data_IF_408031209223
#
_entry.id   IF_408031209223
#
_cell.length_a   1.000
_cell.length_b   1.000
_cell.length_c   1.000
_cell.angle_alpha   90.00
_cell.angle_beta   90.00
_cell.angle_gamma   90.00
#
_symmetry.space_group_name_H-M   'P 1'
#
loop_
_entity.id
_entity.type
_entity.pdbx_description
1 polymer ?
#
# COMPACT_ATOMS: atom_id res chain seq x y z
N UNK A 1 -21.42 -3.30 17.29
CA UNK A 1 -21.85 -3.29 15.50
C UNK A 1 -20.42 -2.61 15.55
N UNK A 2 -19.69 -3.06 14.95
CA UNK A 2 -18.39 -2.31 14.10
C UNK A 2 -19.25 -1.11 13.09
N UNK A 3 -18.99 0.02 13.45
CA UNK A 3 -19.70 0.74 12.09
C UNK A 3 -18.56 1.03 10.79
N UNK A 4 -19.42 -0.20 10.05
CA UNK A 4 -19.45 -0.30 8.64
C UNK A 4 -19.76 1.16 8.34
N UNK A 5 -18.64 1.63 7.14
CA UNK A 5 -18.90 3.15 6.36
C UNK A 5 -20.89 2.47 6.21
N UNK A 6 -21.20 4.09 5.76
CA UNK A 6 -22.83 3.97 4.85
C UNK A 6 -22.69 3.14 3.29
N UNK A 7 -21.18 3.63 3.33
CA UNK A 7 -21.04 3.38 1.54
C UNK A 7 -20.98 1.49 1.46
N UNK A 8 -20.75 0.44 2.63
CA UNK A 8 -21.21 -0.99 2.49
C UNK A 8 -22.12 -1.11 3.18
N UNK A 9 -23.17 -0.54 3.57
CA UNK A 9 -24.46 -1.00 3.97
C UNK A 9 -25.53 -1.20 2.80
N UNK A 10 -25.24 -0.35 1.75
CA UNK A 10 -26.24 -0.55 0.47
C UNK A 10 -25.82 -1.68 -0.49
N UNK A 11 -24.68 -2.62 -0.02
CA UNK A 11 -24.35 -3.33 -0.50
C UNK A 11 -23.11 -3.01 -1.26
N UNK A 12 -21.87 -4.02 -1.88
CA UNK A 12 -21.14 -3.59 -2.81
C UNK A 12 -21.02 -3.77 -3.97
N UNK A 13 -20.55 -3.21 -4.95
CA UNK A 13 -20.70 -3.65 -6.18
C UNK A 13 -19.61 -4.76 -6.79
N UNK A 14 -20.16 -5.43 -7.48
CA UNK A 14 -19.46 -6.83 -7.84
C UNK A 14 -18.03 -6.38 -8.19
N UNK A 15 -17.85 -5.38 -9.16
CA UNK A 15 -16.46 -4.45 -9.36
C UNK A 15 -16.69 -3.15 -9.13
N UNK A 16 -15.77 -2.85 -8.89
CA UNK A 16 -15.15 -1.30 -9.16
C UNK A 16 -13.55 -0.86 -9.79
N UNK A 17 -14.44 0.24 -10.81
CA UNK A 17 -13.01 0.20 -11.92
C UNK A 17 -12.68 1.69 -11.22
N UNK A 18 -11.66 1.63 -11.27
CA UNK A 18 -11.32 2.96 -10.32
C UNK A 18 -10.94 3.57 -11.44
N UNK A 19 -11.01 4.93 -11.79
CA UNK A 19 -11.21 5.91 -13.07
C UNK A 19 -9.61 6.78 -13.20
N UNK A 20 -8.67 6.23 -12.35
CA UNK A 20 -7.07 6.58 -12.45
C UNK A 20 -6.37 5.56 -11.57
N UNK A 21 -5.08 5.60 -12.47
CA UNK A 21 -4.42 4.03 -12.52
C UNK A 21 -3.67 4.16 -11.26
N UNK A 22 -3.71 2.49 -10.75
CA UNK A 22 -2.19 2.00 -9.67
C UNK A 22 -2.13 2.74 -8.66
N UNK A 23 -1.87 4.02 -8.17
CA UNK A 23 -1.42 4.90 -7.26
C UNK A 23 -2.82 5.18 -6.52
N UNK A 24 -4.01 5.02 -7.68
CA UNK A 24 -5.36 5.87 -6.82
C UNK A 24 -6.11 4.96 -5.35
N UNK A 25 -5.90 3.92 -5.30
CA UNK A 25 -6.28 2.77 -4.21
C UNK A 25 -5.27 3.01 -3.36
N UNK A 26 -4.31 3.29 -3.29
CA UNK A 26 -2.98 3.53 -2.45
C UNK A 26 -3.84 4.68 -1.74
N UNK A 27 -4.33 6.16 -2.38
CA UNK A 27 -4.58 7.43 -1.70
C UNK A 27 -6.15 7.37 -1.30
N UNK A 28 -7.10 6.46 -2.50
CA UNK A 28 -8.06 6.20 -1.63
C UNK A 28 -8.35 5.83 -0.26
N UNK A 29 -7.33 4.89 0.01
CA UNK A 29 -7.03 4.01 1.31
C UNK A 29 -6.73 5.27 2.29
N UNK A 30 -5.61 6.06 2.18
CA UNK A 30 -5.28 7.29 2.72
C UNK A 30 -6.22 7.95 3.16
N UNK A 31 -6.99 8.47 2.34
CA UNK A 31 -8.33 9.03 2.57
C UNK A 31 -9.16 8.64 2.78
N UNK A 32 -9.57 7.27 2.90
CA UNK A 32 -10.83 6.73 3.58
C UNK A 32 -10.90 6.46 5.13
N UNK A 33 -9.33 5.98 5.41
CA UNK A 33 -8.82 6.35 6.70
C UNK A 33 -8.85 7.40 7.33
N UNK A 34 -8.98 8.31 7.15
CA UNK A 34 -9.54 9.78 7.72
C UNK A 34 -10.87 9.54 8.05
N UNK A 35 -11.66 9.41 7.21
CA UNK A 35 -13.25 9.14 7.46
C UNK A 35 -13.57 8.29 8.45
N UNK A 36 -12.72 7.46 8.89
CA UNK A 36 -13.20 6.58 10.55
C UNK A 36 -12.73 6.85 11.66
N UNK A 37 -12.06 8.15 11.85
CA UNK A 37 -11.10 8.22 12.96
C UNK A 37 -12.63 9.30 13.61
N UNK A 38 -13.34 9.89 12.76
CA UNK A 38 -14.73 10.79 12.88
C UNK A 38 -15.41 10.16 14.37
N UNK A 39 -15.22 10.49 15.32
CA UNK A 39 -16.29 10.24 16.52
C UNK A 39 -17.82 10.71 16.04
N UNK A 40 -18.54 9.75 16.03
CA UNK A 40 -20.07 10.04 15.80
C UNK A 40 -20.80 11.02 15.93
N UNK A 41 -20.59 12.40 16.04
CA UNK A 41 -21.92 13.01 16.12
C UNK A 41 -20.79 14.53 16.19
N UNK A 42 -19.99 14.89 16.34
CA UNK A 42 -18.94 15.47 16.04
C UNK A 42 -18.87 16.28 14.41
N UNK A 43 -19.94 17.66 14.10
CA UNK A 43 -19.68 18.55 12.60
C UNK A 43 -18.48 19.35 13.28
N UNK A 44 -17.23 19.47 13.94
CA UNK A 44 -16.38 19.87 13.93
C UNK A 44 -15.33 19.54 12.65
N UNK A 45 -15.30 20.46 11.84
CA UNK A 45 -14.03 20.37 10.75
C UNK A 45 -13.02 20.63 10.63
N UNK A 46 -12.35 20.09 12.20
CA UNK A 46 -10.63 19.63 12.46
C UNK A 46 -10.15 19.37 11.48
N UNK A 47 -9.17 19.70 10.73
CA UNK A 47 -8.15 19.32 10.23
C UNK A 47 -7.36 18.06 10.22
N UNK A 48 -8.18 16.76 10.22
CA UNK A 48 -8.22 15.59 10.97
C UNK A 48 -6.90 15.01 10.49
N UNK A 49 -5.67 15.22 10.94
CA UNK A 49 -4.96 14.83 10.59
C UNK A 49 -4.83 13.06 10.27
N UNK A 50 -4.39 12.72 8.71
CA UNK A 50 -4.70 10.88 8.78
C UNK A 50 -3.85 10.10 9.32
N UNK A 51 -4.24 9.45 10.30
CA UNK A 51 -3.77 7.96 10.67
C UNK A 51 -2.68 7.47 10.13
N UNK A 52 -2.64 7.85 8.97
CA UNK A 52 -1.23 6.83 8.43
C UNK A 52 -0.47 8.43 7.18
N UNK A 53 0.65 7.89 7.26
CA UNK A 53 1.27 8.46 5.83
C UNK A 53 2.65 7.92 5.07
N UNK A 54 2.41 8.71 4.55
CA UNK A 54 3.22 8.01 2.96
C UNK A 54 4.69 7.97 3.57
N UNK A 55 5.42 7.28 3.38
CA UNK A 55 6.80 6.90 3.46
C UNK A 55 7.43 7.73 2.87
N UNK A 56 7.68 9.08 3.07
CA UNK A 56 9.02 9.92 2.68
C UNK A 56 10.19 9.91 3.13
N UNK A 57 10.89 9.12 2.45
CA UNK A 57 12.68 8.80 2.54
C UNK A 57 13.79 9.76 1.98
N UNK A 58 14.10 10.75 2.71
CA UNK A 58 14.97 11.55 2.78
C UNK A 58 16.82 10.94 2.50
N UNK A 59 17.65 11.60 1.06
CA UNK A 59 18.76 10.92 0.16
C UNK A 59 19.58 10.57 1.70
N UNK A 60 19.80 11.29 2.89
CA UNK A 60 20.28 10.93 4.10
C UNK A 60 20.07 9.96 4.94
N UNK A 61 18.55 9.55 4.85
CA UNK A 61 17.94 8.60 5.95
C UNK A 61 18.76 6.78 5.50
N UNK A 62 20.01 6.62 5.98
CA UNK A 62 20.49 5.41 5.68
C UNK A 62 19.53 4.18 5.89
N UNK A 63 19.09 4.35 7.35
CA UNK A 63 18.17 2.98 7.55
C UNK A 63 16.90 3.24 6.53
N UNK A 64 16.17 4.33 6.50
CA UNK A 64 14.79 4.22 5.85
C UNK A 64 15.34 3.39 4.56
N UNK A 65 16.38 4.08 3.85
CA UNK A 65 16.78 3.65 2.43
C UNK A 65 17.00 2.48 2.54
N UNK A 66 18.26 1.77 3.90
CA UNK A 66 18.27 0.30 3.42
C UNK A 66 17.11 -0.43 3.69
N UNK A 67 16.36 0.20 4.27
CA UNK A 67 14.44 -1.06 4.39
C UNK A 67 13.92 -0.96 2.85
N UNK A 68 14.30 0.32 2.63
CA UNK A 68 13.12 0.45 1.12
C UNK A 68 14.22 -0.45 -0.10
N UNK A 69 15.43 -0.70 0.23
CA UNK A 69 16.38 -1.93 -0.57
C UNK A 69 15.96 -3.12 -0.29
N UNK A 70 15.72 -3.31 0.94
CA UNK A 70 15.44 -4.65 1.72
C UNK A 70 14.37 -5.75 0.73
N UNK A 71 13.26 -4.46 1.45
CA UNK A 71 12.04 -4.60 0.08
C UNK A 71 11.93 -4.84 -0.96
N UNK A 72 12.57 -3.93 -1.85
CA UNK A 72 13.05 -4.11 -3.12
C UNK A 72 13.82 -5.84 -3.63
N UNK A 73 14.77 -5.69 -2.72
CA UNK A 73 15.59 -7.30 -2.92
C UNK A 73 14.86 -8.31 -2.72
N UNK A 74 13.45 -8.61 -2.30
CA UNK A 74 12.94 -9.56 -2.07
C UNK A 74 11.93 -9.14 -3.18
N UNK A 75 11.92 -8.75 -4.58
CA UNK A 75 11.36 -9.01 -5.71
C UNK A 75 12.19 -9.14 -6.84
N UNK A 76 12.14 -9.73 -7.76
CA UNK A 76 12.70 -9.89 -8.81
C UNK A 76 13.18 -8.78 -9.71
N UNK A 77 14.73 -8.64 -10.14
CA UNK A 77 15.08 -7.26 -10.36
C UNK A 77 14.44 -7.17 -11.52
N UNK A 78 14.57 -8.45 -12.57
CA UNK A 78 13.92 -8.21 -14.09
C UNK A 78 12.48 -7.91 -14.16
N UNK A 79 11.61 -7.56 -13.15
CA UNK A 79 10.09 -6.86 -13.23
C UNK A 79 9.88 -5.88 -12.45
N UNK A 80 11.38 -5.10 -11.65
CA UNK A 80 11.16 -3.71 -11.39
C UNK A 80 11.23 -2.66 -12.21
N UNK A 81 10.45 -2.00 -13.15
CA UNK A 81 10.88 -0.65 -14.04
C UNK A 81 10.84 0.41 -13.50
N UNK A 82 10.72 0.52 -11.99
CA UNK A 82 10.95 1.86 -11.37
C UNK A 82 11.04 2.03 -9.42
N UNK A 83 12.07 2.49 -9.19
CA UNK A 83 12.55 2.62 -7.62
C UNK A 83 12.22 4.17 -7.32
N UNK A 84 11.40 4.41 -6.86
CA UNK A 84 11.12 5.71 -6.16
C UNK A 84 11.30 6.20 -4.82
N UNK A 85 12.55 5.85 -3.90
CA UNK A 85 12.96 5.57 -2.58
C UNK A 85 11.76 6.48 -1.71
N UNK A 86 12.13 7.62 -2.46
CA UNK A 86 11.72 9.47 -1.55
C UNK A 86 10.32 9.36 -1.46
N UNK A 87 10.04 8.19 -2.40
CA UNK A 87 8.30 8.40 -1.91
C UNK A 87 7.43 7.18 -2.07
N UNK A 88 8.65 6.50 -1.54
CA UNK A 88 8.18 4.89 -0.95
C UNK A 88 7.36 3.92 -1.93
N UNK A 89 7.85 3.73 -3.20
CA UNK A 89 7.32 3.58 -3.91
C UNK A 89 7.77 2.83 -5.21
N UNK A 90 7.27 1.72 -4.78
CA UNK A 90 7.97 0.33 -6.36
C UNK A 90 7.37 -0.01 -7.53
N UNK A 91 7.58 -0.33 -8.91
CA UNK A 91 6.99 -0.09 -9.95
C UNK A 91 7.36 -0.91 -10.48
N UNK A 92 6.04 -2.19 -10.94
CA UNK A 92 6.91 -3.59 -11.19
C UNK A 92 6.10 -3.70 -12.87
N UNK A 93 6.45 -4.22 -13.56
CA UNK A 93 5.86 -4.50 -15.33
C UNK A 93 6.47 -5.39 -16.03
N UNK A 94 6.44 -6.28 -16.61
CA UNK A 94 6.53 -7.15 -17.81
C UNK A 94 7.27 -6.59 -19.09
N UNK A 95 6.18 -5.42 -19.40
CA UNK A 95 6.72 -4.31 -20.70
C UNK A 95 8.00 -3.61 -20.04
N UNK A 96 8.56 -3.74 -21.17
CA UNK A 96 10.20 -2.46 -20.54
C UNK A 96 9.64 -1.01 -21.30
N UNK A 97 10.41 -0.06 -20.97
CA UNK A 97 10.20 1.13 -21.55
C UNK A 97 9.91 1.32 -22.48
N UNK A 98 9.47 1.96 -22.96
CA UNK A 98 8.58 1.95 -24.64
C UNK A 98 8.05 1.12 -25.08
N UNK A 99 7.68 0.30 -23.85
CA UNK A 99 6.71 -0.63 -24.98
C UNK A 99 5.12 -0.73 -24.59
N UNK A 100 4.60 -0.80 -25.30
CA UNK A 100 3.12 -1.06 -25.60
C UNK A 100 2.19 -2.12 -26.01
N UNK A 101 1.29 -2.30 -24.74
CA UNK A 101 0.71 -3.78 -24.81
C UNK A 101 -0.61 -3.59 -25.37
N UNK A 102 -1.39 -4.00 -26.38
CA UNK A 102 -2.67 -4.04 -26.59
C UNK A 102 -3.95 -3.92 -25.69
N UNK A 103 -4.95 -3.55 -25.73
CA UNK A 103 -5.75 -3.11 -25.10
C UNK A 103 -6.24 -4.63 -24.47
N UNK A 104 -6.40 -5.50 -25.63
CA UNK A 104 -7.00 -6.68 -25.39
C UNK A 104 -5.89 -8.01 -25.11
N UNK A 105 -4.59 -6.89 -24.29
CA UNK A 105 -3.83 -8.45 -23.82
C UNK A 105 -4.60 -8.96 -22.66
N UNK A 106 -4.21 -10.56 -22.96
CA UNK A 106 -4.56 -11.22 -21.99
C UNK A 106 -4.38 -11.91 -20.91
N UNK A 107 -2.58 -11.34 -20.58
CA UNK A 107 -2.07 -11.25 -20.13
C UNK A 107 -1.59 -12.58 -19.48
N UNK A 108 -1.23 -13.96 -20.33
CA UNK A 108 -1.35 -15.06 -19.41
C UNK A 108 -0.27 -15.31 -18.47
N UNK A 109 -0.19 -16.68 -17.49
CA UNK A 109 1.03 -16.92 -16.76
C UNK A 109 1.75 -17.27 -17.24
N UNK A 110 3.47 -18.07 -17.34
CA UNK A 110 4.20 -18.44 -17.65
C UNK A 110 5.13 -17.87 -18.93
N UNK A 111 4.18 -17.29 -19.70
CA UNK A 111 4.59 -16.21 -20.98
C UNK A 111 4.28 -14.25 -20.87
N UNK A 112 4.34 -14.09 -21.81
CA UNK A 112 4.20 -13.02 -22.25
C UNK A 112 4.00 -13.28 -23.72
N UNK A 113 2.67 -12.99 -24.13
CA UNK A 113 2.16 -13.42 -26.01
C UNK A 113 2.89 -11.71 -26.81
N UNK A 114 2.68 -11.13 -26.53
CA UNK A 114 3.17 -9.37 -26.98
C UNK A 114 4.84 -9.33 -26.89
N UNK A 115 5.76 -10.04 -26.00
CA UNK A 115 6.90 -10.04 -26.25
C UNK A 115 7.50 -10.71 -25.99
N UNK A 116 7.27 -12.11 -26.25
CA UNK A 116 7.51 -13.23 -26.04
C UNK A 116 8.30 -13.89 -24.66
N UNK A 117 8.48 -13.07 -23.76
CA UNK A 117 9.24 -13.14 -22.40
C UNK A 117 8.47 -14.46 -21.67
N UNK A 118 9.70 -14.81 -20.73
CA UNK A 118 8.88 -15.96 -19.80
C UNK A 118 8.73 -14.90 -18.67
N UNK A 119 7.36 -15.69 -18.08
CA UNK A 119 6.54 -14.88 -16.86
C UNK A 119 6.59 -15.94 -15.79
N UNK A 120 7.57 -16.19 -14.99
CA UNK A 120 7.56 -17.53 -13.92
C UNK A 120 6.52 -17.12 -13.14
N UNK A 121 6.19 -16.19 -12.53
CA UNK A 121 5.36 -15.59 -11.93
C UNK A 121 4.50 -14.27 -12.03
N UNK A 122 3.38 -14.56 -11.96
CA UNK A 122 3.00 -13.20 -11.69
C UNK A 122 3.06 -11.59 -10.85
N UNK A 123 2.93 -10.64 -11.43
CA UNK A 123 3.18 -9.64 -10.24
C UNK A 123 2.83 -9.23 -8.95
N UNK A 124 1.33 -10.52 -9.09
CA UNK A 124 0.99 -10.61 -7.94
C UNK A 124 1.60 -11.24 -6.76
N UNK A 125 1.91 -12.31 -7.21
CA UNK A 125 2.82 -13.62 -6.78
C UNK A 125 4.15 -13.07 -6.00
N UNK A 126 4.51 -12.14 -7.28
CA UNK A 126 6.01 -11.40 -6.52
C UNK A 126 5.49 -10.51 -5.36
N UNK A 127 4.27 -9.61 -5.76
CA UNK A 127 4.28 -8.92 -4.49
C UNK A 127 3.40 -9.78 -3.16
N UNK A 128 2.65 -10.60 -3.44
CA UNK A 128 2.05 -11.73 -2.02
C UNK A 128 3.52 -12.13 -1.24
N UNK A 129 4.76 -12.57 -1.90
CA UNK A 129 5.95 -13.35 -1.06
C UNK A 129 6.41 -11.69 -0.05
N UNK A 130 6.28 -10.31 -0.16
CA UNK A 130 6.42 -9.55 0.68
C UNK A 130 5.76 -9.71 2.22
N UNK A 131 4.55 -9.66 1.65
CA UNK A 131 3.46 -9.92 2.85
C UNK A 131 3.84 -11.16 4.22
N UNK A 132 5.04 -11.58 3.71
CA UNK A 132 5.64 -12.26 4.51
C UNK A 132 6.85 -11.75 5.46
N UNK A 133 7.31 -10.61 4.80
CA UNK A 133 8.64 -9.16 5.52
C UNK A 133 8.11 -8.23 5.61
N UNK A 134 6.84 -7.35 5.31
CA UNK A 134 6.16 -6.30 5.57
C UNK A 134 4.78 -6.77 5.82
N UNK A 135 4.07 -6.05 6.77
CA UNK A 135 2.07 -6.19 6.46
C UNK A 135 2.00 -4.95 5.52
N UNK A 136 1.15 -6.13 4.74
CA UNK A 136 0.89 -5.51 3.56
C UNK A 136 -0.48 -5.56 2.94
N UNK A 137 -1.13 -5.13 1.74
CA UNK A 137 -2.70 -5.73 1.24
C UNK A 137 -2.16 -5.46 -0.59
N UNK A 138 -2.79 -6.48 -1.09
CA UNK A 138 -2.58 -6.57 -2.51
C UNK A 138 -3.79 -6.38 -2.95
N UNK A 139 -4.34 -5.53 -3.81
CA UNK A 139 -5.85 -5.22 -4.65
C UNK A 139 -5.11 -5.77 -5.92
N UNK A 140 -5.67 -7.39 -6.27
CA UNK A 140 -5.65 -7.47 -7.49
C UNK A 140 -6.46 -6.94 -8.76
N UNK A 141 -6.19 -6.55 -9.55
CA UNK A 141 -7.05 -5.76 -11.01
C UNK A 141 -6.91 -6.97 -12.17
N UNK A 142 -8.28 -7.14 -12.11
CA UNK A 142 -8.37 -8.09 -13.87
C UNK A 142 -9.17 -7.04 -14.40
N UNK A 143 -9.45 -7.88 -15.54
CA UNK A 143 -9.27 -7.56 -16.90
C UNK A 143 -10.96 -7.44 -17.16
N UNK A 144 -11.88 -7.09 -17.48
CA UNK A 144 -13.34 -7.35 -17.35
C UNK A 144 -13.83 -6.60 -18.84
N UNK A 145 -12.77 -6.12 -19.62
CA UNK A 145 -13.17 -5.45 -20.75
C UNK A 145 -11.56 -5.37 -21.55
N UNK A 146 -11.78 -5.42 -22.72
CA UNK A 146 -10.19 -4.72 -23.33
C UNK A 146 -10.00 -3.14 -22.85
N UNK A 147 -8.62 -3.15 -22.28
CA UNK A 147 -8.35 -1.53 -21.81
C UNK A 147 -8.94 -1.57 -20.39
N UNK A 148 -9.94 -2.09 -20.05
CA UNK A 148 -10.37 -1.94 -18.99
C UNK A 148 -10.30 -3.08 -17.69
N UNK A 149 -9.65 -2.63 -16.51
CA UNK A 149 -9.16 -3.20 -15.73
C UNK A 149 -10.39 -3.09 -14.08
N UNK A 150 -10.64 -4.02 -13.36
CA UNK A 150 -11.60 -3.50 -12.33
C UNK A 150 -10.81 -4.72 -10.35
N UNK A 151 -11.57 -3.66 -9.99
CA UNK A 151 -11.05 -4.98 -8.46
C UNK A 151 -12.33 -5.47 -7.65
N UNK A 152 -12.17 -6.76 -7.74
CA UNK A 152 -13.26 -7.09 -6.92
C UNK A 152 -13.45 -6.42 -5.80
N UNK A 153 -15.26 -6.07 -5.62
CA UNK A 153 -15.82 -5.43 -4.32
C UNK A 153 -15.63 -5.94 -3.22
N UNK A 154 -15.80 -7.48 -2.80
CA UNK A 154 -15.63 -8.23 -1.71
C UNK A 154 -14.17 -7.80 -1.45
N UNK A 155 -12.88 -8.15 -2.04
CA UNK A 155 -11.86 -8.10 -2.00
C UNK A 155 -11.35 -6.51 -1.56
N UNK A 156 -11.95 -5.73 -2.22
CA UNK A 156 -11.49 -4.12 -1.63
C UNK A 156 -12.05 -4.15 -0.28
N UNK A 157 -13.61 -4.69 -0.03
CA UNK A 157 -13.76 -4.22 1.40
C UNK A 157 -13.11 -5.53 2.81
N UNK A 158 -12.81 -6.35 2.23
CA UNK A 158 -12.36 -7.07 3.15
C UNK A 158 -10.85 -7.04 3.50
N UNK A 159 -9.72 -6.18 2.83
CA UNK A 159 -8.44 -5.12 2.68
C UNK A 159 -9.06 -4.07 3.39
N UNK A 160 -10.07 -3.24 3.46
CA UNK A 160 -10.22 -2.11 3.61
C UNK A 160 -10.71 -2.11 5.24
N UNK A 161 -11.34 -2.80 5.73
CA UNK A 161 -11.81 -4.15 7.27
C UNK A 161 -10.17 -3.94 7.75
N UNK A 162 -9.59 -5.06 7.54
CA UNK A 162 -8.15 -5.65 7.72
C UNK A 162 -7.17 -4.56 7.73
N UNK A 163 -6.97 -3.49 7.09
CA UNK A 163 -6.44 -2.34 7.01
C UNK A 163 -6.71 -1.18 8.05
N UNK A 164 -7.82 -1.06 8.55
CA UNK A 164 -8.41 -0.29 9.48
C UNK A 164 -8.38 -1.28 11.16
N UNK A 165 -8.53 -2.66 11.13
CA UNK A 165 -8.01 -3.04 12.42
C UNK A 165 -6.44 -3.03 12.60
N UNK A 166 -5.78 -3.33 11.37
CA UNK A 166 -4.54 -2.62 11.86
C UNK A 166 -3.84 -1.43 11.96
N UNK A 167 -4.23 -0.86 11.57
CA UNK A 167 -4.15 0.68 12.02
C UNK A 167 -4.69 1.05 13.38
N UNK A 168 -5.64 0.88 13.88
CA UNK A 168 -6.54 0.57 15.24
C UNK A 168 -5.12 0.18 15.89
N UNK A 169 -4.61 -1.08 15.89
CA UNK A 169 -4.24 -1.98 16.53
C UNK A 169 -2.95 -1.20 16.94
N UNK A 170 -2.51 -0.86 15.86
CA UNK A 170 -0.94 -0.32 16.18
C UNK A 170 -0.85 1.22 17.00
N UNK A 171 -2.41 2.24 16.59
CA UNK A 171 -2.03 3.23 17.48
C UNK A 171 -2.49 2.40 19.22
N UNK A 172 -2.99 1.56 19.54
CA UNK A 172 -2.91 1.24 20.41
C UNK A 172 -2.05 0.36 21.46
N UNK A 173 -1.11 0.04 20.91
CA UNK A 173 0.31 -0.26 21.03
C UNK A 173 0.83 1.25 21.57
N UNK A 174 1.12 2.51 20.55
CA UNK A 174 1.61 3.68 20.58
C UNK A 174 1.31 3.98 21.86
N UNK A 175 -0.17 4.07 22.14
CA UNK A 175 -0.93 4.50 23.72
C UNK A 175 -0.34 4.58 24.48
N UNK A 176 -0.37 2.57 24.77
CA UNK A 176 0.25 2.08 25.76
C UNK A 176 1.36 2.42 26.25
N UNK A 177 2.56 2.17 25.11
CA UNK A 177 4.05 2.86 24.87
C UNK A 177 4.00 3.93 25.92
N UNK A 178 3.49 4.94 25.02
CA UNK A 178 3.48 6.27 25.26
C UNK A 178 3.07 6.59 27.28
N UNK A 179 2.19 5.79 27.44
CA UNK A 179 1.46 5.83 28.89
C UNK A 179 2.20 5.53 30.09
N UNK A 180 3.11 4.58 29.46
CA UNK A 180 4.17 4.31 30.35
C UNK A 180 6.46 5.04 30.41
N UNK A 181 6.34 5.99 29.41
CA UNK A 181 7.17 6.51 29.43
C UNK A 181 6.99 8.07 30.26
N UNK A 182 5.77 8.05 31.32
CA UNK A 182 5.74 9.54 31.94
C UNK A 182 6.36 9.91 33.23
N UNK A 183 7.60 9.16 32.81
CA UNK A 183 8.78 9.76 34.49
C UNK A 183 9.99 9.93 33.96
N UNK A 184 10.19 10.26 33.18
CA UNK A 184 12.16 10.93 32.42
C UNK A 184 11.58 11.60 31.18
N UNK A 185 11.32 12.70 31.75
CA UNK A 185 11.11 13.63 30.72
C UNK A 185 12.68 14.47 30.48
N UNK A 186 14.28 13.57 30.18
CA UNK A 186 15.25 14.61 30.27
C UNK A 186 15.38 14.98 28.54
N UNK A 187 15.34 16.07 28.13
CA UNK A 187 15.83 16.40 26.67
C UNK A 187 16.82 15.08 26.37
N UNK A 188 16.28 14.81 24.74
CA UNK A 188 17.31 14.10 24.23
C UNK A 188 16.99 14.47 22.80
N UNK A 189 18.39 15.04 22.02
CA UNK A 189 18.40 15.28 20.74
C UNK A 189 17.86 14.61 19.61
N UNK A 190 17.64 15.30 18.80
CA UNK A 190 16.70 14.85 17.25
C UNK A 190 17.87 13.59 17.23
N UNK A 191 17.39 12.25 17.27
CA UNK A 191 18.29 11.01 16.95
C UNK A 191 17.45 11.03 15.85
N UNK A 192 17.82 11.31 14.40
CA UNK A 192 17.34 10.54 13.31
C UNK A 192 17.53 9.00 13.68
N UNK A 193 18.22 7.98 14.19
CA UNK A 193 18.62 6.65 14.24
C UNK A 193 17.03 6.08 14.96
N UNK A 194 16.45 6.79 15.67
CA UNK A 194 15.55 6.02 16.41
C UNK A 194 14.44 6.64 15.71
N UNK A 195 14.07 7.37 15.07
CA UNK A 195 12.75 7.60 14.18
C UNK A 195 12.66 6.96 13.30
N UNK A 196 13.88 6.78 12.15
CA UNK A 196 13.65 6.00 11.54
C UNK A 196 13.40 4.23 11.61
N UNK A 197 13.90 3.69 13.30
CA UNK A 197 13.37 2.55 13.45
C UNK A 197 12.02 2.34 13.84
N UNK A 198 11.59 3.51 14.41
CA UNK A 198 9.85 3.55 15.08
C UNK A 198 9.10 3.37 13.99
N UNK A 199 9.45 4.13 12.45
CA UNK A 199 9.02 4.16 11.59
C UNK A 199 8.80 2.55 11.18
N UNK A 200 9.83 1.92 10.51
CA UNK A 200 9.90 0.62 9.94
C UNK A 200 8.91 -0.38 11.13
N UNK A 201 8.66 -0.22 12.09
CA UNK A 201 8.13 -1.01 12.87
C UNK A 201 6.28 -0.94 13.23
N UNK A 202 6.16 0.52 12.38
CA UNK A 202 5.03 0.76 12.14
C UNK A 202 4.40 0.78 10.74
N UNK A 203 5.17 0.78 9.92
CA UNK A 203 5.40 0.22 8.32
C UNK A 203 4.46 -0.51 7.61
N UNK A 204 4.17 -0.56 6.34
CA UNK A 204 2.91 -1.46 5.98
C UNK A 204 3.03 -0.61 4.59
N UNK A 205 2.68 -2.03 3.38
CA UNK A 205 2.79 -1.81 2.20
C UNK A 205 0.99 -1.98 1.76
N UNK A 206 1.21 -1.11 0.68
CA UNK A 206 -0.53 -1.55 -0.08
C UNK A 206 -0.17 -1.65 -1.84
N UNK A 207 -0.38 -2.41 -2.18
CA UNK A 207 -0.11 -2.70 -3.80
C UNK A 207 -0.99 -2.86 -4.74
N UNK A 208 -1.11 -2.25 -5.53
CA UNK A 208 -2.33 -2.75 -6.66
C UNK A 208 -1.25 -2.84 -7.94
N UNK A 209 -2.24 -4.12 -8.33
CA UNK A 209 -1.23 -5.39 -8.98
C UNK A 209 -2.40 -6.11 -10.12
N UNK A 210 -1.72 -6.44 -11.32
CA UNK A 210 -2.02 -7.40 -11.65
C UNK A 210 -1.44 -8.31 -11.88
N UNK A 211 -1.26 -9.35 -13.28
CA UNK A 211 -0.67 -10.21 -13.83
C UNK A 211 0.64 -9.94 -14.40
N UNK A 212 0.35 -8.75 -15.06
CA UNK A 212 1.69 -7.97 -15.79
C UNK A 212 2.44 -6.89 -14.72
N UNK A 213 1.83 -6.20 -14.41
CA UNK A 213 2.23 -4.79 -14.06
C UNK A 213 1.45 -4.35 -12.39
N UNK A 214 2.02 -3.97 -11.40
CA UNK A 214 1.88 -3.30 -10.41
C UNK A 214 2.24 -2.18 -9.54
N UNK A 215 2.28 -1.99 -9.02
CA UNK A 215 2.73 -0.56 -8.01
C UNK A 215 2.32 -0.74 -6.57
N UNK A 216 3.62 -0.86 -5.97
CA UNK A 216 3.54 -0.51 -4.23
C UNK A 216 4.13 1.01 -3.28
N UNK A 217 2.69 1.06 -2.95
CA UNK A 217 3.11 2.64 -1.83
C UNK A 217 3.54 1.54 -0.73
N UNK A 218 4.66 2.28 0.05
CA UNK A 218 4.81 2.39 1.48
C UNK A 218 3.90 3.46 2.30
N UNK A 219 3.43 2.84 3.19
CA UNK A 219 2.98 3.68 4.49
C UNK A 219 3.45 3.59 6.06
N UNK A 220 3.38 4.47 6.81
CA UNK A 220 3.46 4.14 8.29
C UNK A 220 2.32 4.85 9.15
N UNK A 221 1.84 3.72 10.10
CA UNK A 221 1.28 4.94 11.11
C UNK A 221 1.27 5.89 11.90
N UNK A 222 0.80 7.00 12.04
CA UNK A 222 1.10 8.18 12.68
C UNK A 222 0.96 7.71 14.20
#
# INVERSE_FOLDING_TARGET
>A
MYGIPSLFSYGIPEYIIPAVPCHAVAYMLADFLKFFNREPGTNKVQEEKSPVKELFIRPEDSLLRSFFEDIAAAISEDVITGRYPEQGMLFFSYAREGETCPDSCPGPRGHCPTFGRKKPETITEYTAKLAGKLPGWIFESHQMKPGIGGLKGEELKQNLLEIRAFVKRIKRIQEISNGNKGKDKSKTEYDSGNEAKEIKERAFFIATTCTCHGVLNLFYVT
#
